data_IF_970723356649
#
_entry.id   IF_970723356649
#
_cell.length_a   1.000
_cell.length_b   1.000
_cell.length_c   1.000
_cell.angle_alpha   90.00
_cell.angle_beta   90.00
_cell.angle_gamma   90.00
#
_symmetry.space_group_name_H-M   'P 1'
#
loop_
_entity.id
_entity.type
_entity.pdbx_description
1 polymer ?
#
# COMPACT_ATOMS: atom_id res chain seq x y z
N UNK A 1 22.92 -10.05 -2.62
CA UNK A 1 23.00 -10.69 -1.26
C UNK A 1 21.15 -10.23 -0.75
N UNK A 2 20.64 -11.00 -0.78
CA UNK A 2 19.44 -10.62 -0.71
C UNK A 2 19.01 -9.93 1.48
N UNK A 3 18.66 -9.10 1.42
CA UNK A 3 18.53 -8.18 2.33
C UNK A 3 17.35 -9.15 3.41
N UNK A 4 17.16 -8.67 4.91
CA UNK A 4 16.30 -9.03 5.63
C UNK A 4 14.51 -8.96 4.77
N UNK A 5 14.04 -9.67 4.09
CA UNK A 5 13.35 -9.56 3.66
C UNK A 5 11.82 -9.34 4.77
N UNK A 6 11.63 -8.48 5.68
CA UNK A 6 11.04 -8.78 6.88
C UNK A 6 10.18 -8.93 6.87
N UNK A 7 10.18 -10.50 7.67
CA UNK A 7 8.76 -11.39 7.32
C UNK A 7 8.40 -10.70 9.01
N UNK A 8 7.37 -9.12 8.50
CA UNK A 8 5.97 -9.45 8.99
C UNK A 8 5.40 -10.69 9.63
N UNK A 9 4.51 -11.14 10.61
CA UNK A 9 3.55 -11.53 10.51
C UNK A 9 2.51 -10.61 9.83
N UNK A 10 2.27 -11.39 8.94
CA UNK A 10 1.08 -11.12 7.89
C UNK A 10 -0.30 -11.60 8.51
N UNK A 11 -0.63 -10.99 9.73
CA UNK A 11 -1.54 -11.41 10.54
C UNK A 11 -2.06 -10.40 11.10
N UNK A 12 -3.10 -9.41 10.68
CA UNK A 12 -4.49 -9.05 9.94
C UNK A 12 -4.55 -8.26 8.72
N UNK A 13 -5.06 -9.42 8.21
CA UNK A 13 -6.28 -8.50 7.21
C UNK A 13 -7.55 -8.62 7.53
N UNK A 14 -8.15 -7.29 8.11
CA UNK A 14 -8.94 -7.58 8.81
C UNK A 14 -10.25 -7.11 7.83
N UNK A 15 -10.46 -7.18 6.72
CA UNK A 15 -10.82 -7.46 5.69
C UNK A 15 -11.09 -8.18 4.71
N UNK A 16 -10.26 -9.32 4.84
CA UNK A 16 -10.29 -10.20 4.02
C UNK A 16 -11.00 -10.82 3.80
N UNK A 17 -12.12 -11.28 4.70
CA UNK A 17 -13.85 -11.91 4.75
C UNK A 17 -14.95 -10.59 4.58
N UNK A 18 -14.80 -9.49 4.36
CA UNK A 18 -15.99 -8.68 4.43
C UNK A 18 -16.20 -8.31 2.86
N UNK A 19 -17.81 -8.10 2.86
CA UNK A 19 -18.20 -7.86 1.80
C UNK A 19 -17.73 -5.91 1.43
N UNK A 20 -17.65 -5.49 0.23
CA UNK A 20 -17.65 -4.16 -0.36
C UNK A 20 -18.94 -3.28 0.58
N UNK A 21 -19.86 -4.08 0.78
CA UNK A 21 -21.36 -3.34 1.47
C UNK A 21 -20.76 -3.09 2.83
N UNK A 22 -20.39 -4.13 3.77
CA UNK A 22 -20.15 -4.48 5.23
C UNK A 22 -18.77 -3.03 5.02
N UNK A 23 -17.53 -3.09 4.62
CA UNK A 23 -16.96 -2.38 4.80
C UNK A 23 -17.14 -0.82 4.80
N UNK A 24 -17.96 -0.35 3.78
CA UNK A 24 -18.92 0.57 3.29
C UNK A 24 -19.61 1.09 4.50
N UNK A 25 -20.33 0.00 5.05
CA UNK A 25 -21.37 0.02 6.50
C UNK A 25 -20.49 0.46 7.42
N UNK A 26 -19.40 0.22 7.96
CA UNK A 26 -18.78 0.43 8.67
C UNK A 26 -18.02 1.79 8.89
N UNK A 27 -17.00 1.85 7.74
CA UNK A 27 -16.52 3.49 6.86
C UNK A 27 -17.69 4.78 7.49
N UNK A 28 -19.04 4.24 6.96
CA UNK A 28 -20.14 5.35 7.63
C UNK A 28 -20.73 5.41 8.97
N UNK A 29 -20.52 4.38 9.65
CA UNK A 29 -20.34 4.38 11.16
C UNK A 29 -19.26 4.89 11.93
N UNK A 30 -17.85 5.25 11.46
CA UNK A 30 -17.05 5.60 11.74
C UNK A 30 -16.77 6.74 11.20
N UNK A 31 -17.72 7.67 10.48
CA UNK A 31 -17.91 8.95 10.30
C UNK A 31 -16.32 9.04 8.68
N UNK A 32 -15.93 7.41 8.45
CA UNK A 32 -14.61 8.01 7.25
C UNK A 32 -14.99 7.78 6.17
N UNK A 33 -16.13 7.56 5.89
CA UNK A 33 -16.55 7.42 4.92
C UNK A 33 -16.87 8.81 3.47
N UNK A 34 -17.25 9.83 3.85
CA UNK A 34 -16.92 11.52 3.31
C UNK A 34 -15.42 11.54 3.26
N UNK A 35 -14.91 11.04 3.85
CA UNK A 35 -13.42 11.79 3.63
C UNK A 35 -12.73 10.94 2.92
N UNK A 36 -12.81 9.46 2.76
CA UNK A 36 -12.20 8.23 2.26
C UNK A 36 -12.74 8.41 0.62
N UNK A 37 -13.88 9.19 -0.02
CA UNK A 37 -14.86 9.20 -1.17
C UNK A 37 -13.60 10.38 -1.88
N UNK A 38 -13.08 10.96 -1.29
CA UNK A 38 -12.88 12.76 -2.01
C UNK A 38 -12.00 12.41 -3.40
N UNK A 39 -12.13 13.17 -4.17
CA UNK A 39 -11.85 12.96 -5.55
C UNK A 39 -10.58 13.46 -5.35
N UNK A 40 -9.11 12.61 -5.28
CA UNK A 40 -8.05 12.72 -4.93
C UNK A 40 -7.73 12.45 -6.50
N UNK A 41 -6.06 12.93 -6.93
CA UNK A 41 -5.58 12.44 -8.34
C UNK A 41 -4.98 11.01 -7.49
N UNK A 42 -5.38 10.07 -7.02
CA UNK A 42 -4.90 8.50 -6.94
C UNK A 42 -3.64 8.51 -7.63
N UNK A 43 -2.83 7.86 -7.16
CA UNK A 43 -1.50 7.38 -7.30
C UNK A 43 -1.42 6.63 -8.75
N UNK A 44 -2.94 5.71 -8.46
CA UNK A 44 -3.23 4.86 -9.48
C UNK A 44 -3.39 5.20 -10.79
N UNK A 45 -3.75 6.18 -10.62
CA UNK A 45 -3.70 6.59 -12.56
C UNK A 45 -2.75 6.75 -13.19
N UNK A 46 -1.14 7.29 -12.58
CA UNK A 46 0.07 7.56 -12.85
C UNK A 46 0.48 6.01 -13.12
N UNK A 47 0.20 5.36 -12.24
CA UNK A 47 1.10 4.29 -11.98
C UNK A 47 0.52 2.61 -12.27
N UNK A 48 -0.73 2.70 -12.40
CA UNK A 48 -1.51 1.44 -13.49
C UNK A 48 -0.96 1.03 -15.01
N UNK A 49 -0.45 0.11 -15.18
CA UNK A 49 -0.30 -0.48 -16.56
C UNK A 49 -1.56 -0.43 -16.78
N UNK A 50 -1.84 -0.60 -18.38
CA UNK A 50 -3.30 -0.60 -19.24
C UNK A 50 -3.43 -1.68 -19.14
N UNK A 51 -2.61 -3.45 -18.68
CA UNK A 51 -2.88 -4.21 -18.90
C UNK A 51 -2.34 -4.92 -17.24
N UNK A 52 -3.56 -4.54 -16.20
CA UNK A 52 -2.58 -5.21 -15.06
C UNK A 52 -2.28 -7.46 -14.86
N UNK A 53 -1.63 -7.75 -15.01
CA UNK A 53 -1.11 -9.16 -14.92
C UNK A 53 -1.58 -9.79 -13.92
N UNK A 54 -3.15 -10.52 -13.96
CA UNK A 54 -3.60 -11.19 -12.90
C UNK A 54 -3.51 -12.10 -12.15
N UNK A 55 -1.95 -12.76 -12.67
CA UNK A 55 -1.19 -13.76 -11.94
C UNK A 55 0.59 -13.49 -12.27
N UNK A 56 1.34 -12.54 -11.38
CA UNK A 56 2.48 -12.54 -11.68
C UNK A 56 3.60 -13.78 -11.52
N UNK A 57 4.28 -14.22 -11.89
CA UNK A 57 5.41 -15.13 -11.90
C UNK A 57 6.34 -14.63 -10.86
N UNK A 58 6.97 -14.86 -9.57
CA UNK A 58 7.63 -13.93 -8.72
C UNK A 58 9.41 -14.07 -9.56
N UNK A 59 9.96 -15.21 -10.18
CA UNK A 59 10.79 -15.13 -10.98
C UNK A 59 11.14 -14.09 -11.93
N UNK A 60 10.04 -13.25 -12.99
CA UNK A 60 9.61 -12.17 -13.55
C UNK A 60 9.66 -10.81 -12.95
N UNK A 61 9.57 -11.25 -11.21
CA UNK A 61 9.56 -10.25 -10.78
C UNK A 61 10.69 -9.21 -10.43
N UNK A 62 11.44 -10.96 -9.65
CA UNK A 62 12.59 -10.47 -9.08
C UNK A 62 13.48 -9.79 -10.37
N UNK A 63 13.65 -10.32 -11.34
CA UNK A 63 14.54 -9.97 -12.85
C UNK A 63 13.91 -8.98 -12.72
N UNK A 64 13.28 -8.03 -12.77
CA UNK A 64 12.48 -6.41 -12.86
C UNK A 64 12.83 -5.70 -12.00
N UNK A 65 13.11 -5.96 -10.85
CA UNK A 65 13.45 -5.91 -9.50
C UNK A 65 15.15 -5.51 -9.64
N UNK A 66 15.60 -6.43 -9.80
CA UNK A 66 17.58 -6.27 -10.22
C UNK A 66 17.74 -5.55 -11.19
N UNK A 67 16.81 -4.90 -11.95
CA UNK A 67 17.47 -3.60 -12.78
C UNK A 67 17.20 -2.53 -12.18
N UNK A 68 16.89 -2.36 -11.10
CA UNK A 68 16.44 -1.01 -10.13
C UNK A 68 17.60 -0.99 -8.98
N UNK A 69 17.65 -0.19 -8.76
CA UNK A 69 18.85 0.22 -7.41
C UNK A 69 17.80 1.15 -6.37
N UNK A 70 17.35 0.15 -5.89
CA UNK A 70 16.22 -0.25 -4.76
C UNK A 70 16.77 0.65 -3.02
N UNK A 71 17.76 -0.03 -2.72
CA UNK A 71 18.91 0.38 -1.75
C UNK A 71 18.93 1.85 -1.54
N UNK A 72 19.14 2.98 -2.35
CA UNK A 72 19.12 4.00 -2.16
C UNK A 72 18.08 5.01 -1.70
N UNK A 73 16.88 4.14 -2.37
CA UNK A 73 15.78 4.77 -2.84
C UNK A 73 15.13 4.73 -1.68
N UNK A 74 14.90 3.25 -1.02
CA UNK A 74 14.69 3.27 0.53
C UNK A 74 15.17 3.82 1.58
N UNK A 75 16.29 3.90 1.60
CA UNK A 75 17.24 4.77 2.37
C UNK A 75 16.44 6.42 2.20
N UNK A 76 16.41 7.41 1.50
CA UNK A 76 16.12 8.79 0.87
C UNK A 76 14.57 8.21 1.34
N UNK A 77 13.82 7.30 1.27
CA UNK A 77 12.06 7.56 1.58
C UNK A 77 11.69 7.43 3.09
N UNK A 78 13.05 6.54 3.63
CA UNK A 78 13.13 6.47 4.98
C UNK A 78 13.50 7.83 6.15
N UNK A 79 14.55 8.07 5.23
CA UNK A 79 14.73 9.62 6.15
C UNK A 79 14.17 10.40 5.76
N UNK A 80 13.48 11.00 4.69
CA UNK A 80 12.55 11.83 4.61
C UNK A 80 10.88 11.31 5.34
N UNK A 81 10.65 10.86 5.94
CA UNK A 81 9.44 10.41 6.95
C UNK A 81 9.33 11.28 8.22
N UNK A 82 8.36 12.22 7.86
CA UNK A 82 7.48 13.17 8.38
C UNK A 82 6.81 12.37 9.78
N UNK A 83 7.38 12.55 10.62
CA UNK A 83 6.35 12.21 12.06
C UNK A 83 5.11 13.33 12.92
N UNK A 84 4.17 13.14 12.51
CA UNK A 84 3.01 13.59 13.16
C UNK A 84 1.99 13.31 14.02
N UNK A 85 2.92 13.90 15.12
CA UNK A 85 2.33 13.48 16.75
C UNK A 85 1.00 14.49 17.05
N UNK A 86 -0.23 14.19 17.00
CA UNK A 86 -1.39 14.15 17.31
C UNK A 86 -1.48 14.63 18.63
N UNK A 87 -0.98 15.38 19.52
CA UNK A 87 -2.02 15.46 20.51
C UNK A 87 -3.55 15.97 20.46
N UNK A 88 -4.14 14.78 20.66
CA UNK A 88 -5.42 15.10 20.75
C UNK A 88 -5.79 16.17 22.79
N UNK A 89 -6.29 16.91 22.62
CA UNK A 89 -7.08 17.86 23.98
C UNK A 89 -8.06 17.48 24.20
#
# INVERSE_FOLDING_TARGET
GAGPAVRWPRRCSPLIGMDKLEIVDIARKIDTFETSILPYEDCCTVFTPRHPKTRPVLEQIVREEEKLDLEPLIEEAISGTEKLVAILR
#
